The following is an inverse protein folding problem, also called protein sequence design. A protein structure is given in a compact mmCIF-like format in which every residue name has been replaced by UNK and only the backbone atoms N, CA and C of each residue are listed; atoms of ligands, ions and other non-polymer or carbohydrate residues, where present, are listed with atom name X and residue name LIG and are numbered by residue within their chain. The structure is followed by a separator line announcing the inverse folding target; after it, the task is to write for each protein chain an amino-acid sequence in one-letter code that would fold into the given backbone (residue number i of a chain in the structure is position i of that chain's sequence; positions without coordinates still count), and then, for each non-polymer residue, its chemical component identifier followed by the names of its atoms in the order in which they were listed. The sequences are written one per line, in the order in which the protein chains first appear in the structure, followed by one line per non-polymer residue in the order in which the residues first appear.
data_IF_501383029626
#
_entry.id   IF_501383029626
#
_cell.length_a   1.000
_cell.length_b   1.000
_cell.length_c   1.000
_cell.angle_alpha   90.00
_cell.angle_beta   90.00
_cell.angle_gamma   90.00
#
_symmetry.space_group_name_H-M   'P 1'
#
loop_
_entity.id
_entity.type
_entity.pdbx_description
1 polymer ?
#
# COMPACT_ATOMS: atom_id res chain seq x y z
N UNK A 1 -4.80 9.38 10.50
CA UNK A 1 -4.28 10.74 9.46
C UNK A 1 -5.07 11.68 9.79
N UNK A 2 -4.38 12.76 9.85
CA UNK A 2 -4.58 14.01 9.73
C UNK A 2 -5.29 14.84 8.94
N UNK A 3 -6.13 14.36 8.45
CA UNK A 3 -7.14 14.50 7.25
C UNK A 3 -7.28 16.14 6.42
N UNK A 4 -7.32 17.24 7.48
CA UNK A 4 -7.77 17.84 7.54
C UNK A 4 -6.35 18.97 7.39
N UNK A 5 -5.65 18.87 8.21
CA UNK A 5 -4.20 19.05 7.11
C UNK A 5 -3.22 19.21 6.21
N UNK A 6 -3.37 17.14 5.93
CA UNK A 6 -2.95 17.10 4.54
C UNK A 6 -3.65 17.49 3.51
N UNK A 7 -4.80 18.13 3.69
CA UNK A 7 -6.13 18.28 2.55
C UNK A 7 -5.20 19.86 2.54
N UNK A 8 -4.99 20.58 3.66
CA UNK A 8 -4.44 21.89 3.70
C UNK A 8 -3.20 22.39 2.59
N UNK A 9 -2.70 21.52 3.54
CA UNK A 9 -0.70 21.13 2.85
C UNK A 9 -0.99 20.90 0.79
N UNK A 10 -2.17 19.97 0.70
CA UNK A 10 -1.85 19.44 -0.62
C UNK A 10 -2.46 20.60 -1.22
N UNK A 11 -3.44 21.58 -0.66
CA UNK A 11 -3.91 22.30 -1.18
C UNK A 11 -3.20 23.92 -1.93
N UNK A 12 -2.54 24.29 -0.94
CA UNK A 12 -1.33 24.87 -0.78
C UNK A 12 -0.36 24.62 -2.05
N UNK A 13 0.14 23.48 -1.78
CA UNK A 13 1.37 22.70 -2.69
C UNK A 13 0.89 22.69 -4.34
N UNK A 14 -0.53 22.96 -4.54
CA UNK A 14 -1.15 22.61 -5.80
C UNK A 14 -0.78 24.35 -6.27
N UNK A 15 -1.30 24.93 -5.49
CA UNK A 15 -1.46 26.52 -5.92
C UNK A 15 0.07 26.78 -6.65
N UNK A 16 1.30 26.70 -5.77
CA UNK A 16 2.97 26.56 -6.08
C UNK A 16 2.96 25.66 -7.34
N UNK A 17 2.06 24.48 -8.09
CA UNK A 17 2.46 23.62 -9.17
C UNK A 17 3.06 22.46 -8.81
N UNK A 18 2.94 22.33 -7.42
CA UNK A 18 3.99 21.34 -6.92
C UNK A 18 2.58 19.59 -6.87
N UNK A 19 3.72 18.98 -7.18
CA UNK A 19 2.88 17.76 -7.34
C UNK A 19 3.12 16.99 -5.60
N UNK A 20 1.59 15.95 -5.78
CA UNK A 20 1.10 15.42 -4.35
C UNK A 20 0.98 14.21 -4.42
N UNK A 21 1.74 13.79 -3.72
CA UNK A 21 1.65 12.14 -3.33
C UNK A 21 0.77 12.12 -1.74
N UNK A 22 -0.01 10.90 -2.02
CA UNK A 22 -0.57 10.41 -0.49
C UNK A 22 0.06 9.04 -0.48
N UNK A 23 1.11 8.90 0.73
CA UNK A 23 1.28 7.42 1.05
C UNK A 23 0.81 6.86 2.42
N UNK A 24 0.49 5.86 2.49
CA UNK A 24 -0.81 5.68 3.00
C UNK A 24 -1.39 3.79 2.76
N UNK A 25 -1.33 3.53 4.18
CA UNK A 25 -1.52 2.00 4.24
C UNK A 25 -3.15 1.76 3.81
N UNK A 26 -3.55 2.95 3.65
CA UNK A 26 -5.49 2.83 3.47
C UNK A 26 -6.51 2.64 4.86
N UNK A 27 -5.17 2.50 5.94
CA UNK A 27 -6.29 2.49 7.16
C UNK A 27 -6.46 4.34 7.62
N UNK A 28 -7.13 4.78 8.51
CA UNK A 28 -8.64 3.88 8.72
C UNK A 28 -9.76 4.53 7.74
N UNK A 29 -9.51 4.50 6.05
CA UNK A 29 -10.55 4.50 4.90
C UNK A 29 -11.83 3.65 5.56
N UNK A 30 -13.23 4.53 5.41
CA UNK A 30 -14.35 4.13 5.05
C UNK A 30 -14.90 5.37 4.61
N UNK A 31 -16.47 4.51 4.49
CA UNK A 31 -17.39 5.04 3.49
C UNK A 31 -18.81 5.92 4.45
N UNK A 32 -17.92 6.41 5.89
CA UNK A 32 -18.83 6.30 6.76
C UNK A 32 -18.65 8.21 6.48
N UNK A 33 -19.45 9.07 7.18
CA UNK A 33 -19.48 10.89 7.28
C UNK A 33 -18.90 11.08 8.53
N UNK A 34 -18.02 12.05 9.08
CA UNK A 34 -17.86 12.98 8.19
C UNK A 34 -16.44 12.74 7.78
N UNK A 35 -15.84 11.12 7.37
CA UNK A 35 -14.81 11.24 7.07
C UNK A 35 -14.32 11.13 5.63
N UNK A 36 -15.46 10.26 5.02
CA UNK A 36 -15.79 10.56 3.42
C UNK A 36 -15.31 11.53 2.68
N UNK A 37 -16.16 12.26 2.97
CA UNK A 37 -16.13 14.04 2.51
C UNK A 37 -14.89 14.74 2.49
N UNK A 38 -14.28 13.88 3.66
CA UNK A 38 -13.17 15.12 4.04
C UNK A 38 -12.27 14.25 2.97
N UNK A 39 -12.29 13.19 2.99
CA UNK A 39 -11.30 11.80 1.66
C UNK A 39 -11.60 12.79 0.51
N UNK A 40 -12.50 12.92 0.27
CA UNK A 40 -12.99 13.53 -1.19
C UNK A 40 -12.75 14.71 -1.31
N UNK A 41 -12.85 15.84 -0.84
CA UNK A 41 -11.96 17.08 -0.60
C UNK A 41 -10.27 16.67 -0.80
N UNK A 42 -9.85 15.60 0.17
CA UNK A 42 -8.03 15.03 -0.31
C UNK A 42 -7.70 15.12 -1.22
N UNK A 43 -8.38 13.85 -2.06
CA UNK A 43 -8.54 13.43 -3.79
C UNK A 43 -8.42 14.64 -4.90
N UNK A 44 -8.83 15.63 -4.28
CA UNK A 44 -8.95 16.81 -5.57
C UNK A 44 -7.66 17.29 -5.64
N UNK A 45 -6.65 17.12 -4.31
CA UNK A 45 -5.39 18.03 -4.38
C UNK A 45 -4.21 16.60 -4.52
N UNK A 46 -4.59 15.82 -4.45
CA UNK A 46 -3.53 14.59 -4.69
C UNK A 46 -3.16 13.83 -6.21
N UNK A 47 -2.05 14.16 -6.84
CA UNK A 47 -1.59 13.78 -7.92
C UNK A 47 -1.76 11.76 -7.97
N UNK A 48 -1.32 11.54 -7.01
CA UNK A 48 -0.94 10.15 -6.65
C UNK A 48 -1.17 9.65 -5.21
N UNK A 49 -1.61 8.38 -4.97
CA UNK A 49 -1.87 7.54 -4.10
C UNK A 49 -0.73 6.47 -4.42
N UNK A 50 -0.03 6.11 -3.21
CA UNK A 50 1.06 4.65 -3.22
C UNK A 50 0.51 4.56 -1.83
N UNK A 51 -0.30 3.58 -2.05
CA UNK A 51 -1.15 2.29 -1.13
C UNK A 51 -0.11 0.96 -1.01
N UNK A 52 0.12 0.54 0.52
CA UNK A 52 0.29 -0.90 0.95
C UNK A 52 -0.59 -1.46 1.14
N UNK A 53 -0.88 -2.34 -0.35
CA UNK A 53 -1.42 -3.75 0.76
C UNK A 53 -0.42 -5.02 1.48
N UNK A 54 -0.75 -4.70 2.80
CA UNK A 54 0.38 -5.79 3.57
C UNK A 54 0.07 -7.55 3.43
N UNK A 55 -1.18 -7.76 3.20
CA UNK A 55 -1.88 -9.15 2.88
C UNK A 55 -3.11 -8.80 2.40
N UNK A 56 -3.19 -9.80 1.08
CA UNK A 56 -4.72 -10.24 0.05
C UNK A 56 -5.70 -10.50 1.10
N UNK A 57 -5.41 -11.76 1.72
CA UNK A 57 -6.09 -12.17 2.74
C UNK A 57 -6.33 -11.67 3.93
N UNK A 58 -7.82 -11.28 4.49
CA UNK A 58 -8.17 -10.87 5.39
C UNK A 58 -7.36 -10.79 7.24
N UNK A 59 -8.10 -12.58 7.09
CA UNK A 59 -7.20 -12.85 8.21
C UNK A 59 -5.83 -13.30 8.50
N UNK A 60 -5.21 -13.05 7.76
CA UNK A 60 -3.39 -13.40 7.62
C UNK A 60 -3.29 -11.47 7.54
N UNK A 61 -4.26 -10.68 7.31
CA UNK A 61 -3.51 -9.41 6.92
C UNK A 61 -3.85 -8.75 9.10
N UNK A 62 -4.85 -9.45 9.46
CA UNK A 62 -5.13 -9.02 10.77
C UNK A 62 -4.42 -9.76 11.47
N UNK A 63 -3.63 -10.81 11.11
CA UNK A 63 -2.73 -11.52 12.07
C UNK A 63 -1.08 -10.58 12.40
N UNK A 64 -1.06 -10.06 10.86
CA UNK A 64 -0.02 -8.89 10.54
C UNK A 64 -0.02 -7.86 11.44
N UNK A 65 -1.32 -7.15 11.67
CA UNK A 65 -1.20 -5.39 11.34
C UNK A 65 -2.56 -5.49 12.47
N UNK A 66 -2.67 -6.56 13.70
CA UNK A 66 -4.13 -6.28 14.13
C UNK A 66 -5.84 -5.63 13.40
N UNK A 67 -5.36 -5.24 12.14
CA UNK A 67 -6.75 -4.76 11.17
C UNK A 67 -6.83 -5.58 9.95
N UNK A 68 -8.09 -5.69 10.06
CA UNK A 68 -8.41 -6.48 8.41
C UNK A 68 -7.98 -5.21 7.22
N UNK A 69 -8.30 -6.06 6.33
CA UNK A 69 -8.28 -4.89 4.75
C UNK A 69 -8.82 -4.87 4.05
N UNK A 70 -9.95 -4.74 4.62
CA UNK A 70 -11.38 -4.55 3.69
C UNK A 70 -11.71 -3.17 3.39
N UNK A 71 -10.90 -2.36 4.23
CA UNK A 71 -11.18 -0.72 3.86
C UNK A 71 -9.95 -0.41 3.16
N UNK A 72 -8.51 -1.29 3.41
CA UNK A 72 -7.82 -0.72 2.04
C UNK A 72 -7.90 -0.81 0.56
N UNK A 73 -9.14 -2.51 0.24
CA UNK A 73 -8.98 -2.84 -0.51
C UNK A 73 -10.58 -2.10 -1.27
N UNK A 74 -11.23 -1.78 -0.13
CA UNK A 74 -12.14 -0.32 -0.75
C UNK A 74 -12.17 0.78 -1.10
N UNK A 75 -10.83 1.11 -0.49
CA UNK A 75 -9.89 2.60 -0.99
C UNK A 75 -9.60 2.41 -2.42
N UNK A 76 -8.69 0.88 -2.51
CA UNK A 76 -7.86 0.84 -3.71
C UNK A 76 -8.95 1.44 -5.09
N UNK A 77 -10.40 0.09 -4.65
CA UNK A 77 -11.46 -0.11 -5.50
C UNK A 77 -12.30 1.41 -6.04
N UNK A 78 -12.62 2.27 -4.80
CA UNK A 78 -13.19 4.00 -5.01
C UNK A 78 -12.12 4.74 -5.91
N UNK A 79 -10.45 4.56 -5.48
CA UNK A 79 -9.77 5.65 -6.22
C UNK A 79 -9.53 5.12 -7.33
N UNK A 80 -9.31 3.63 -7.72
CA UNK A 80 -9.62 3.05 -9.31
C UNK A 80 -10.98 4.13 -9.91
N UNK A 81 -12.07 3.68 -9.07
CA UNK A 81 -13.13 4.41 -9.98
C UNK A 81 -13.49 5.69 -10.20
N UNK A 82 -13.16 6.05 -9.63
CA UNK A 82 -13.03 7.52 -9.65
C UNK A 82 -11.58 8.32 -10.16
N UNK A 83 -10.62 7.27 -11.27
CA UNK A 83 -9.68 7.77 -12.11
C UNK A 83 -8.54 8.33 -11.03
N UNK A 84 -7.85 7.83 -10.31
CA UNK A 84 -6.87 8.44 -9.11
C UNK A 84 -6.16 7.56 -9.74
N UNK A 85 -4.66 8.07 -10.11
CA UNK A 85 -3.44 7.32 -10.42
C UNK A 85 -3.15 6.68 -9.03
N UNK A 86 -2.39 5.64 -9.11
CA UNK A 86 -2.05 4.46 -8.22
C UNK A 86 -0.99 4.12 -8.01
N UNK A 87 -0.09 3.88 -6.76
CA UNK A 87 0.79 2.85 -6.75
C UNK A 87 0.72 1.79 -6.09
N UNK A 88 0.42 0.49 -6.38
CA UNK A 88 0.22 -0.24 -4.90
C UNK A 88 1.91 -1.29 -4.74
N UNK A 89 1.71 -1.20 -3.31
CA UNK A 89 3.14 -1.61 -2.47
C UNK A 89 2.69 -2.91 -2.20
N UNK A 90 3.86 -4.05 -2.05
CA UNK A 90 3.37 -4.91 -1.08
C UNK A 90 5.17 -5.47 -0.70
N UNK A 91 4.96 -5.29 0.92
CA UNK A 91 6.50 -5.95 1.32
C UNK A 91 5.91 -7.30 1.63
N UNK A 92 7.49 -8.10 0.01
CA UNK A 92 7.58 -9.46 0.76
C UNK A 92 8.32 -10.14 1.90
N UNK A 93 7.60 -10.41 2.56
CA UNK A 93 7.99 -11.16 3.68
C UNK A 93 8.29 -12.85 3.77
N UNK A 94 9.65 -13.61 3.66
CA UNK A 94 9.35 -14.66 3.31
C UNK A 94 8.69 -15.41 5.19
N UNK A 95 7.90 -16.54 4.55
CA UNK A 95 7.21 -17.55 4.76
C UNK A 95 6.04 -16.84 5.62
N UNK A 96 5.68 -14.93 5.38
CA UNK A 96 4.92 -14.70 5.69
C UNK A 96 3.77 -13.71 4.69
N UNK A 97 4.03 -13.39 4.05
CA UNK A 97 3.39 -12.45 3.01
C UNK A 97 3.73 -12.93 1.40
N UNK A 98 4.67 -14.13 1.06
CA UNK A 98 4.86 -14.75 0.00
C UNK A 98 4.61 -15.77 -0.81
N UNK A 99 3.39 -16.58 0.05
CA UNK A 99 3.12 -17.43 -0.61
C UNK A 99 2.20 -17.14 -1.68
N UNK A 100 2.79 -18.35 -2.85
CA UNK A 100 2.07 -18.01 -4.04
C UNK A 100 0.38 -18.20 -4.59
N UNK A 101 -0.17 -18.57 -3.62
CA UNK A 101 -1.40 -18.48 -3.96
C UNK A 101 -2.07 -16.88 -3.52
N UNK A 102 -1.56 -16.62 -2.35
CA UNK A 102 -2.02 -15.12 -2.04
C UNK A 102 -1.40 -14.02 -3.12
N UNK A 103 -0.07 -14.38 -3.65
CA UNK A 103 0.46 -13.46 -4.34
C UNK A 103 -0.65 -13.57 -5.45
N UNK A 104 -0.78 -14.52 -5.94
CA UNK A 104 -2.05 -14.88 -7.24
C UNK A 104 -3.35 -14.37 -6.87
N UNK A 105 -3.93 -14.25 -5.79
CA UNK A 105 -4.85 -13.27 -5.80
C UNK A 105 -4.86 -11.90 -5.81
N UNK A 106 -3.56 -11.65 -5.21
CA UNK A 106 -3.59 -9.90 -4.57
C UNK A 106 -3.04 -9.37 -6.56
N UNK A 107 -2.71 -10.34 -7.28
CA UNK A 107 -2.23 -10.27 -8.58
C UNK A 107 -3.72 -10.11 -9.46
N UNK A 108 -4.35 -10.60 -9.07
CA UNK A 108 -6.28 -10.57 -9.63
C UNK A 108 -6.61 -9.46 -9.48
N UNK A 109 -6.65 -9.11 -7.80
CA UNK A 109 -7.18 -8.25 -7.13
C UNK A 109 -6.43 -6.66 -7.79
N UNK A 110 -5.27 -6.16 -8.05
CA UNK A 110 -4.63 -5.43 -8.92
C UNK A 110 -5.00 -5.49 -10.13
N UNK A 111 -5.39 -6.51 -11.11
CA UNK A 111 -5.25 -6.43 -11.91
C UNK A 111 -7.28 -6.14 -12.39
N UNK A 112 -7.97 -5.90 -11.56
CA UNK A 112 -9.52 -5.84 -11.22
C UNK A 112 -9.36 -3.86 -11.37
N UNK A 113 -8.63 -3.79 -11.11
CA UNK A 113 -8.01 -2.07 -11.02
C UNK A 113 -7.80 -1.17 -12.17
N UNK A 114 -8.67 0.06 -12.23
CA UNK A 114 -7.87 0.09 -14.28
C UNK A 114 -6.93 1.74 -13.87
N UNK A 115 -6.64 1.99 -12.75
CA UNK A 115 -5.55 3.04 -12.79
C UNK A 115 -4.18 3.08 -11.80
N UNK A 116 -3.76 1.87 -11.94
CA UNK A 116 -2.80 1.56 -11.35
C UNK A 116 -1.59 1.84 -12.62
N UNK A 117 -0.47 2.77 -11.87
CA UNK A 117 0.22 3.25 -12.58
C UNK A 117 1.50 2.34 -12.48
N UNK A 118 1.84 1.58 -11.33
CA UNK A 118 2.96 0.75 -10.49
C UNK A 118 2.46 0.13 -9.71
N UNK A 119 2.79 -1.37 -10.00
CA UNK A 119 3.21 -2.67 -8.77
C UNK A 119 4.40 -2.82 -8.20
N UNK A 120 4.81 -2.52 -6.75
CA UNK A 120 6.34 -2.73 -6.73
C UNK A 120 5.78 -3.68 -5.58
N UNK A 121 7.21 -4.28 -5.60
CA UNK A 121 7.57 -5.75 -4.37
C UNK A 121 8.82 -5.09 -3.98
N UNK A 122 8.24 -4.70 -2.55
CA UNK A 122 9.24 -4.04 -1.25
C UNK A 122 9.80 -5.41 -0.86
N UNK A 123 11.33 -5.38 -0.49
CA UNK A 123 11.87 -6.74 0.32
C UNK A 123 11.74 -6.51 1.38
N UNK A 124 11.35 -7.32 2.72
CA UNK A 124 11.44 -7.09 3.57
C UNK A 124 12.94 -6.63 3.80
N UNK A 125 13.65 -6.20 4.88
CA UNK A 125 14.79 -6.00 5.63
C UNK A 125 14.81 -5.46 7.19
N UNK A 126 16.03 -5.75 8.09
CA UNK A 126 16.07 -5.54 9.67
C UNK A 126 16.66 -4.57 9.23
N UNK A 127 16.37 -3.30 9.09
CA UNK A 127 17.78 -2.33 9.52
C UNK A 127 16.76 -1.55 10.43
N UNK A 128 15.23 -1.69 11.18
CA UNK A 128 15.12 -1.16 12.01
C UNK A 128 14.49 -1.63 13.47
N UNK A 129 14.92 -3.11 13.40
CA UNK A 129 15.39 -4.14 14.47
C UNK A 129 15.93 -3.55 16.04
N UNK A 130 16.61 -2.91 15.91
CA UNK A 130 17.41 -1.97 16.51
C UNK A 130 16.76 -0.92 17.37
N UNK A 131 15.45 -1.02 16.65
CA UNK A 131 14.61 0.38 17.68
C UNK A 131 13.60 -0.72 18.41
N UNK A 132 13.70 -2.28 18.08
CA UNK A 132 12.92 -2.94 19.28
C UNK A 132 13.91 -3.04 19.98
N UNK A 133 14.48 -3.38 20.17
CA UNK A 133 15.48 -3.84 21.24
C UNK A 133 15.72 -2.87 22.11
N UNK A 134 15.79 -1.52 21.33
CA UNK A 134 16.19 -0.67 22.35
C UNK A 134 14.85 -0.04 23.28
N UNK A 135 13.80 -0.14 22.57
CA UNK A 135 12.53 -0.48 22.99
C UNK A 135 12.05 -2.00 24.30
N UNK A 136 12.97 -2.21 24.40
CA UNK A 136 12.54 -3.93 25.08
C UNK A 136 11.64 -4.44 24.56
N UNK A 137 11.19 -4.38 23.31
CA UNK A 137 9.68 -5.18 22.87
C UNK A 137 9.86 -5.85 21.94
N UNK A 138 9.84 -7.51 22.08
CA UNK A 138 10.22 -8.34 21.43
C UNK A 138 9.67 -8.31 19.81
N UNK A 139 10.80 -8.62 19.15
CA UNK A 139 10.58 -8.19 17.87
C UNK A 139 9.83 -9.61 16.88
N UNK A 140 8.88 -9.73 16.36
CA UNK A 140 7.73 -11.09 16.17
C UNK A 140 8.50 -11.65 14.52
N UNK A 141 9.62 -10.79 13.98
CA UNK A 141 10.14 -11.40 12.79
C UNK A 141 11.54 -11.69 13.03
N UNK A 142 11.83 -11.72 13.95
CA UNK A 142 13.56 -11.83 14.82
C UNK A 142 14.27 -12.94 13.91
N UNK A 143 13.55 -13.86 13.12
CA UNK A 143 13.97 -15.09 12.74
C UNK A 143 13.81 -15.32 11.17
N UNK A 144 13.22 -14.08 11.03
CA UNK A 144 12.88 -13.74 9.29
C UNK A 144 14.02 -13.37 8.35
N UNK A 145 14.62 -14.31 7.71
CA UNK A 145 15.70 -13.41 6.74
C UNK A 145 14.96 -12.50 5.66
N UNK A 146 15.48 -11.56 4.91
CA UNK A 146 15.30 -10.66 3.51
C UNK A 146 15.36 -11.78 3.03
N UNK A 147 14.17 -11.29 2.36
CA UNK A 147 14.20 -12.30 0.65
C UNK A 147 15.09 -12.60 0.23
N UNK A 148 15.87 -13.48 -1.25
CA UNK A 148 16.85 -13.97 -1.97
C UNK A 148 16.43 -13.17 -3.19
N UNK A 149 17.41 -13.20 -3.91
CA UNK A 149 17.11 -12.48 -5.04
C UNK A 149 16.02 -12.92 -5.71
N UNK A 150 16.50 -14.49 -5.98
CA UNK A 150 15.17 -15.34 -6.62
C UNK A 150 13.57 -15.15 -6.20
N UNK A 151 13.76 -15.57 -5.11
CA UNK A 151 12.37 -15.42 -4.05
C UNK A 151 11.40 -13.72 -4.63
N UNK A 152 12.43 -12.83 -4.71
CA UNK A 152 12.19 -11.48 -5.04
C UNK A 152 11.48 -11.75 -6.83
N UNK A 153 12.05 -12.27 -7.50
CA UNK A 153 11.88 -12.31 -8.58
C UNK A 153 11.16 -12.87 -8.97
N UNK A 154 10.78 -14.22 -8.05
CA UNK A 154 9.59 -14.81 -8.35
C UNK A 154 7.92 -14.43 -8.28
N UNK A 155 8.36 -13.55 -7.01
CA UNK A 155 6.82 -12.50 -6.34
C UNK A 155 6.76 -11.61 -7.86
N UNK A 156 8.16 -10.67 -8.04
CA UNK A 156 7.64 -9.94 -9.24
C UNK A 156 6.87 -10.87 -10.34
N UNK A 157 7.48 -11.90 -10.83
CA UNK A 157 6.57 -12.76 -11.72
C UNK A 157 5.40 -13.05 -11.92
N UNK A 158 5.00 -13.56 -10.27
CA UNK A 158 3.40 -13.79 -9.90
C UNK A 158 2.45 -12.68 -10.10
N UNK A 159 3.20 -11.49 -9.44
CA UNK A 159 2.14 -10.24 -9.59
C UNK A 159 2.31 -9.53 -10.87
N UNK A 160 3.03 -9.99 -12.14
CA UNK A 160 3.39 -9.51 -13.67
C UNK A 160 3.73 -7.60 -13.32
N UNK A 161 4.71 -7.49 -11.98
CA UNK A 161 4.41 -6.17 -11.88
C UNK A 161 5.14 -5.24 -13.04
N UNK A 162 6.27 -6.39 -14.12
CA UNK A 162 6.82 -5.36 -15.42
C UNK A 162 5.41 -4.80 -16.13
N UNK A 163 4.67 -5.48 -15.95
CA UNK A 163 3.30 -4.47 -16.92
C UNK A 163 2.68 -3.21 -16.38
N UNK A 164 3.13 -2.61 -15.19
CA UNK A 164 2.35 -1.87 -15.18
C UNK A 164 3.66 -0.88 -14.97
N UNK A 165 3.27 -0.21 -16.21
CA UNK A 165 4.77 1.01 -16.43
C UNK A 165 4.35 2.68 -16.75
N UNK A 166 3.07 3.30 -16.38
CA UNK A 166 2.70 4.55 -16.54
C UNK A 166 2.93 5.51 -15.74
N UNK A 167 4.12 5.02 -14.65
CA UNK A 167 4.76 6.02 -14.08
C UNK A 167 5.68 6.57 -14.74
N UNK A 168 6.53 5.96 -16.25
CA UNK A 168 7.14 6.60 -16.75
C UNK A 168 7.05 7.08 -18.11
N UNK A 169 5.58 7.88 -18.03
CA UNK A 169 5.04 8.74 -18.97
C UNK A 169 5.42 10.22 -18.31
#
# INVERSE_FOLDING_TARGET
LQIDYVTELFRLAKLEGVNTTLDTSGNPFTFDEPFFSKFNELMKYTDLFMLDIKHIDAAKHKELTSWDNSNILDMAKYLSDNGKKMWIRHVLVPGVTDSEEDLKRLSEFVKSLKTVDRFEVLPYHTLGVFKWEELGIPYSLKDVNPPTKEEIARANDILDTASYTGYRD
#
